data_IF_002508152550
#
_entry.id   IF_002508152550
#
_cell.length_a   1.000
_cell.length_b   1.000
_cell.length_c   1.000
_cell.angle_alpha   90.00
_cell.angle_beta   90.00
_cell.angle_gamma   90.00
#
_symmetry.space_group_name_H-M   'P 1'
#
loop_
_entity.id
_entity.type
_entity.pdbx_description
1 polymer ?
#
# COMPACT_ATOMS: atom_id res chain seq x y z
N UNK A 1 -10.25 5.85 7.56
CA UNK A 1 -10.79 4.38 7.99
C UNK A 1 -10.22 3.61 7.07
N UNK A 2 -9.86 1.93 7.43
CA UNK A 2 -10.27 1.01 7.07
C UNK A 2 -11.11 0.61 6.64
N UNK A 3 -11.41 0.31 5.16
CA UNK A 3 -13.19 0.13 4.75
C UNK A 3 -13.01 -1.49 4.55
N UNK A 4 -13.14 -2.07 5.62
CA UNK A 4 -13.34 -3.78 5.46
C UNK A 4 -13.92 -4.07 4.40
N UNK A 5 -15.30 -3.21 4.06
CA UNK A 5 -16.26 -3.65 2.95
C UNK A 5 -16.08 -3.51 1.90
N UNK A 6 -15.35 -2.55 1.67
CA UNK A 6 -14.53 -2.15 0.02
C UNK A 6 -13.55 -2.41 -0.29
N UNK A 7 -12.61 -2.73 0.94
CA UNK A 7 -10.82 -3.75 -0.06
C UNK A 7 -11.10 -4.88 -0.07
N UNK A 8 -12.10 -6.18 0.21
CA UNK A 8 -12.48 -7.11 -0.34
C UNK A 8 -12.83 -7.14 -1.84
N UNK A 9 -14.06 -6.33 -2.23
CA UNK A 9 -14.45 -5.85 -3.38
C UNK A 9 -13.60 -5.80 -4.35
N UNK A 10 -13.11 -4.31 -3.97
CA UNK A 10 -11.90 -4.07 -4.68
C UNK A 10 -10.59 -5.14 -5.25
N UNK A 11 -10.11 -5.91 -4.61
CA UNK A 11 -9.74 -7.20 -4.37
C UNK A 11 -10.43 -8.03 -5.62
N UNK A 12 -11.25 -8.50 -5.70
CA UNK A 12 -11.99 -9.68 -6.56
C UNK A 12 -11.59 -8.55 -8.11
N UNK A 13 -12.26 -7.09 -8.08
CA UNK A 13 -11.89 -6.51 -9.08
C UNK A 13 -10.84 -6.56 -9.76
N UNK A 14 -9.64 -6.44 -9.11
CA UNK A 14 -8.54 -6.24 -9.11
C UNK A 14 -7.97 -7.80 -10.21
N UNK A 15 -8.97 -8.82 -9.20
CA UNK A 15 -8.01 -10.34 -9.88
C UNK A 15 -9.32 -10.63 -10.81
N UNK A 16 -10.30 -9.91 -11.42
CA UNK A 16 -11.12 -10.53 -12.70
C UNK A 16 -10.40 -10.49 -14.03
N UNK A 17 -10.86 -12.15 -14.53
CA UNK A 17 -10.16 -11.60 -15.88
C UNK A 17 -10.15 -11.52 -16.95
N UNK A 18 -9.48 -10.49 -17.73
CA UNK A 18 -9.21 -9.92 -18.92
C UNK A 18 -9.12 -8.37 -18.44
N UNK A 19 -9.10 -8.39 -17.06
CA UNK A 19 -8.45 -7.14 -16.42
C UNK A 19 -6.99 -6.79 -16.38
N UNK A 20 -6.17 -6.10 -16.57
CA UNK A 20 -4.67 -5.78 -16.86
C UNK A 20 -4.50 -4.73 -15.83
N UNK A 21 -3.64 -5.04 -15.18
CA UNK A 21 -3.46 -3.70 -14.07
C UNK A 21 -2.13 -4.05 -13.84
N UNK A 22 -1.25 -2.75 -13.81
CA UNK A 22 0.24 -2.57 -13.95
C UNK A 22 0.27 -2.43 -12.50
N UNK A 23 1.53 -3.24 -11.59
CA UNK A 23 1.62 -3.97 -10.32
C UNK A 23 -0.08 -4.24 -9.31
N UNK A 24 -0.61 -4.92 -10.20
CA UNK A 24 -1.69 -5.83 -9.33
C UNK A 24 -1.13 -6.78 -8.33
N UNK A 25 0.28 -6.88 -8.35
CA UNK A 25 0.79 -7.44 -6.93
C UNK A 25 0.35 -6.91 -5.81
N UNK A 26 1.40 -5.39 -5.95
CA UNK A 26 1.65 -4.58 -5.34
C UNK A 26 -0.42 -3.88 -4.48
N UNK A 27 -0.88 -3.97 -5.65
CA UNK A 27 -2.29 -2.93 -5.57
C UNK A 27 -3.10 -4.06 -4.71
N UNK A 28 -3.08 -5.43 -4.60
CA UNK A 28 -3.66 -6.52 -4.14
C UNK A 28 -3.24 -6.17 -2.63
N UNK A 29 -1.90 -6.40 -2.76
CA UNK A 29 -1.16 -6.48 -1.28
C UNK A 29 -1.66 -5.31 -0.35
N UNK A 30 -1.48 -3.99 -0.98
CA UNK A 30 -2.33 -2.77 -0.62
C UNK A 30 -3.35 -2.92 0.05
N UNK A 31 -4.98 -3.25 -0.89
CA UNK A 31 -5.63 -3.86 -0.35
C UNK A 31 -6.03 -4.17 1.25
N UNK A 32 -5.09 -4.98 1.52
CA UNK A 32 -5.08 -6.12 2.68
C UNK A 32 -4.25 -5.28 3.49
N UNK A 33 -3.39 -4.84 3.28
CA UNK A 33 -2.20 -4.07 4.13
C UNK A 33 -3.29 -2.39 4.66
N UNK A 34 -4.14 -1.98 3.99
CA UNK A 34 -4.83 -0.73 4.44
C UNK A 34 -6.09 -1.67 5.51
N UNK A 35 -6.56 -2.78 5.32
CA UNK A 35 -7.45 -3.12 6.49
C UNK A 35 -6.73 -3.73 7.10
N UNK A 36 -5.42 -3.73 7.97
CA UNK A 36 -4.96 -4.07 8.81
C UNK A 36 -4.46 -2.71 9.70
N UNK A 37 -4.07 -1.77 8.92
CA UNK A 37 -3.54 -0.56 9.56
C UNK A 37 -3.99 0.41 9.71
N UNK A 38 -4.76 0.90 10.28
CA UNK A 38 -5.92 1.88 10.85
C UNK A 38 -5.20 3.28 10.92
N UNK A 39 -4.26 3.74 10.77
CA UNK A 39 -3.83 5.28 10.52
C UNK A 39 -3.39 5.70 9.51
N UNK A 40 -2.79 4.93 8.65
CA UNK A 40 -2.26 4.82 7.47
C UNK A 40 -3.73 5.29 5.89
N UNK A 41 -3.63 6.14 5.16
CA UNK A 41 -4.12 5.91 4.24
C UNK A 41 -3.65 4.48 3.03
N UNK A 42 -4.73 4.50 2.35
CA UNK A 42 -4.75 3.84 1.15
C UNK A 42 -3.21 3.57 0.59
N UNK A 43 -3.40 4.70 0.03
CA UNK A 43 -1.56 5.12 -0.69
C UNK A 43 -0.82 5.34 -0.44
N UNK A 44 -0.37 5.34 1.38
CA UNK A 44 0.33 5.10 1.83
C UNK A 44 1.02 3.28 2.19
N UNK A 45 -0.48 2.63 1.84
CA UNK A 45 -0.28 1.11 1.89
C UNK A 45 0.90 0.79 0.09
N UNK A 46 -0.07 1.25 -0.58
CA UNK A 46 0.67 1.02 -2.14
C UNK A 46 2.08 1.63 -2.36
N UNK A 47 2.80 2.86 -1.66
CA UNK A 47 3.61 3.28 -1.91
C UNK A 47 4.28 1.98 -0.81
N UNK A 48 4.29 1.69 0.00
CA UNK A 48 4.86 0.44 0.88
C UNK A 48 4.88 -0.91 0.42
N UNK A 49 4.21 -1.39 -0.31
CA UNK A 49 3.78 -2.61 -1.67
C UNK A 49 4.78 -2.49 -2.90
N UNK A 50 4.27 -1.40 -3.19
CA UNK A 50 4.98 -0.98 -4.52
C UNK A 50 6.46 -0.73 -4.69
N UNK A 51 6.81 -0.35 -3.45
CA UNK A 51 8.31 -0.48 -3.51
C UNK A 51 9.19 -1.23 -2.67
N UNK A 52 8.05 -2.47 -2.33
CA UNK A 52 8.61 -3.80 -1.85
C UNK A 52 8.68 -4.74 -2.72
N UNK A 53 7.64 -4.80 -3.89
CA UNK A 53 7.48 -5.38 -5.23
C UNK A 53 8.68 -4.90 -5.81
N UNK A 54 9.19 -3.81 -6.27
CA UNK A 54 10.09 -2.97 -7.09
C UNK A 54 11.53 -3.32 -6.66
N UNK A 55 11.89 -3.99 -5.37
CA UNK A 55 12.93 -4.26 -4.38
C UNK A 55 13.25 -2.54 -4.05
N UNK A 56 12.97 -1.80 -3.44
CA UNK A 56 13.43 -0.53 -3.17
C UNK A 56 13.03 -0.53 -1.87
N UNK A 57 14.63 -0.36 -1.33
CA UNK A 57 14.71 -0.24 0.44
C UNK A 57 14.26 1.07 0.94
N UNK A 58 14.25 1.87 0.52
CA UNK A 58 13.98 3.05 0.91
C UNK A 58 13.02 3.94 0.38
N UNK A 59 11.75 4.24 1.21
CA UNK A 59 10.99 5.36 0.69
C UNK A 59 11.08 6.69 2.09
N UNK A 60 11.18 8.02 0.96
CA UNK A 60 11.52 9.09 1.64
C UNK A 60 9.86 9.88 1.74
N UNK A 61 9.85 10.26 3.13
CA UNK A 61 8.32 10.97 2.84
C UNK A 61 8.54 12.14 4.43
N UNK A 62 8.10 12.81 3.89
CA UNK A 62 7.59 13.80 5.24
C UNK A 62 6.58 13.64 6.11
N UNK A 63 5.56 12.44 5.62
CA UNK A 63 4.86 11.80 6.69
C UNK A 63 4.96 10.97 7.87
N UNK A 64 5.02 11.39 9.35
CA UNK A 64 5.59 10.86 10.43
C UNK A 64 4.59 9.57 10.61
N UNK A 65 3.70 9.44 9.61
CA UNK A 65 3.23 8.41 10.11
C UNK A 65 4.00 6.71 9.27
N UNK A 66 4.61 7.20 8.77
CA UNK A 66 5.67 6.09 8.28
C UNK A 66 6.79 5.71 9.27
N UNK A 67 6.75 6.42 10.23
CA UNK A 67 8.21 6.25 11.44
C UNK A 67 7.78 4.40 11.89
N UNK A 68 7.21 3.79 11.55
CA UNK A 68 6.61 2.46 12.34
C UNK A 68 6.98 1.59 11.12
N UNK A 69 7.58 1.59 9.98
CA UNK A 69 8.00 1.34 9.22
C UNK A 69 9.53 1.11 8.55
N UNK A 70 10.54 0.14 8.99
CA UNK A 70 11.78 0.43 9.32
C UNK A 70 12.30 0.25 7.39
N UNK A 71 11.82 0.13 6.55
CA UNK A 71 12.15 0.45 5.10
C UNK A 71 11.47 2.33 4.79
N UNK A 72 10.92 2.81 5.69
CA UNK A 72 11.02 4.17 5.42
C UNK A 72 11.75 5.07 6.38
N UNK A 73 12.56 6.04 5.41
CA UNK A 73 13.10 7.09 6.33
C UNK A 73 12.38 8.50 5.88
N UNK A 74 12.53 9.20 7.00
CA UNK A 74 12.04 10.40 7.25
C UNK A 74 12.55 11.66 6.66
N UNK A 75 12.37 12.50 5.70
CA UNK A 75 12.88 13.92 5.58
C UNK A 75 12.74 14.79 6.21
N UNK A 76 13.42 15.27 6.74
CA UNK A 76 13.36 16.76 7.79
C UNK A 76 13.92 18.08 7.00
N UNK A 77 12.98 19.19 7.31
CA UNK A 77 13.19 20.29 6.39
C UNK A 77 14.43 20.96 7.11
#
# INVERSE_FOLDING_TARGET
MPDDVLAPLLAEIVGFPGIVIEHGVALTSALKLWQTQGPLSFADCFHLTLNRELGMTEIYTFDRKMDRFPSVEQLKP
#
